data_IF_917320593855
#
_entry.id   IF_917320593855
#
_cell.length_a   1.000
_cell.length_b   1.000
_cell.length_c   1.000
_cell.angle_alpha   90.00
_cell.angle_beta   90.00
_cell.angle_gamma   90.00
#
_symmetry.space_group_name_H-M   'P 1'
#
loop_
_entity.id
_entity.type
_entity.pdbx_description
1 polymer ?
#
# COMPACT_ATOMS: atom_id res chain seq x y z
N UNK A 1 12.73 19.78 -35.32
CA UNK A 1 12.83 19.75 -34.27
C UNK A 1 12.34 18.48 -33.79
N UNK A 2 12.65 17.53 -33.74
CA UNK A 2 11.66 16.24 -33.14
C UNK A 2 12.18 16.42 -31.18
N UNK A 3 11.14 16.45 -30.42
CA UNK A 3 11.44 16.64 -28.89
C UNK A 3 11.33 14.90 -28.80
N UNK A 4 11.98 14.24 -28.94
CA UNK A 4 12.04 12.47 -28.58
C UNK A 4 11.48 13.15 -26.98
N UNK A 5 10.35 12.71 -26.67
CA UNK A 5 9.54 12.52 -25.18
C UNK A 5 10.70 11.52 -24.51
N UNK A 6 11.56 11.84 -23.68
CA UNK A 6 12.29 10.43 -22.80
C UNK A 6 11.71 9.68 -22.34
N UNK A 7 10.81 8.82 -22.85
CA UNK A 7 10.22 7.63 -21.91
C UNK A 7 11.19 6.99 -20.67
N UNK A 8 10.73 7.71 -19.66
CA UNK A 8 11.91 7.26 -18.89
C UNK A 8 10.93 5.73 -18.17
N UNK A 9 11.73 4.94 -18.72
CA UNK A 9 11.52 3.18 -18.35
C UNK A 9 11.36 3.06 -16.89
N UNK A 10 10.96 3.44 -15.90
CA UNK A 10 11.19 2.82 -14.46
C UNK A 10 12.57 1.62 -14.98
N UNK A 11 13.68 2.09 -13.93
CA UNK A 11 14.33 0.84 -13.80
C UNK A 11 13.69 -0.14 -12.17
N UNK A 12 14.17 -1.27 -12.69
CA UNK A 12 14.04 -2.54 -11.96
C UNK A 12 13.98 -1.83 -9.93
N UNK A 13 14.70 -0.43 -10.03
CA UNK A 13 15.18 -0.26 -8.82
C UNK A 13 13.50 0.52 -7.97
N UNK A 14 13.20 1.37 -9.06
CA UNK A 14 11.60 1.58 -8.81
C UNK A 14 10.70 1.26 -8.01
N UNK A 15 10.87 0.09 -8.58
CA UNK A 15 9.11 -0.93 -8.07
C UNK A 15 10.21 -1.77 -7.37
N UNK A 16 11.31 -2.01 -6.81
CA UNK A 16 11.32 -2.44 -5.15
C UNK A 16 11.30 -1.32 -4.26
N UNK A 17 11.15 0.15 -4.97
CA UNK A 17 10.68 1.05 -3.75
C UNK A 17 8.99 0.55 -3.09
N UNK A 18 7.87 -0.09 -3.78
CA UNK A 18 7.33 -0.30 -3.35
C UNK A 18 7.33 -1.09 -1.74
N UNK A 19 7.46 -2.65 -2.15
CA UNK A 19 7.68 -3.07 -0.75
C UNK A 19 8.56 -2.72 0.27
N UNK A 20 9.39 -1.68 -0.28
CA UNK A 20 10.08 -0.95 0.80
C UNK A 20 9.33 -0.29 1.63
N UNK A 21 9.02 0.85 0.79
CA UNK A 21 8.42 1.70 1.66
C UNK A 21 7.16 1.52 3.00
N UNK A 22 6.15 0.07 2.00
CA UNK A 22 5.10 -0.66 2.76
C UNK A 22 5.69 -1.26 3.75
N UNK A 23 6.84 -1.70 3.81
CA UNK A 23 7.21 -2.23 5.08
C UNK A 23 7.72 -1.26 6.22
N UNK A 24 8.41 -0.20 5.64
CA UNK A 24 8.66 0.71 6.47
C UNK A 24 7.04 1.17 7.22
N UNK A 25 6.20 1.56 6.65
CA UNK A 25 4.96 2.03 7.07
C UNK A 25 4.48 0.94 8.16
N UNK A 26 4.47 -0.65 7.60
CA UNK A 26 3.86 -1.50 8.39
C UNK A 26 4.38 -1.58 9.68
N UNK A 27 5.87 -1.37 9.61
CA UNK A 27 6.69 -1.10 10.92
C UNK A 27 6.26 -0.14 11.82
N UNK A 28 5.90 0.80 11.05
CA UNK A 28 5.40 1.94 11.45
C UNK A 28 4.12 1.95 12.85
N UNK A 29 3.27 1.17 12.04
CA UNK A 29 2.17 0.69 12.60
C UNK A 29 2.26 -0.27 13.25
N UNK A 30 2.97 -1.08 13.38
CA UNK A 30 3.33 -2.34 14.47
C UNK A 30 3.01 -1.96 15.85
N UNK A 31 3.86 -0.97 15.92
CA UNK A 31 4.22 -0.44 17.32
C UNK A 31 3.03 0.05 18.17
N UNK A 32 1.66 0.70 17.42
CA UNK A 32 1.19 1.26 18.17
C UNK A 32 -0.58 1.32 17.62
N UNK A 33 -0.52 0.91 16.32
CA UNK A 33 -1.94 0.82 15.83
C UNK A 33 -3.00 0.37 16.20
N UNK A 34 -2.61 -0.97 16.89
CA UNK A 34 -3.83 -1.31 17.83
C UNK A 34 -4.38 -0.68 18.86
N UNK A 35 -3.43 0.25 19.93
CA UNK A 35 -3.96 1.22 20.45
C UNK A 35 -4.66 2.50 20.08
N UNK A 36 -4.23 2.87 19.38
CA UNK A 36 -4.84 3.79 18.48
C UNK A 36 -6.02 3.63 17.67
N UNK A 37 -6.57 2.28 17.22
CA UNK A 37 -8.04 2.28 17.34
C UNK A 37 -8.47 1.33 18.58
N UNK A 38 -8.07 1.29 19.51
CA UNK A 38 -8.82 1.38 21.14
C UNK A 38 -9.16 2.57 21.48
N UNK A 39 -8.28 3.28 21.04
CA UNK A 39 -8.48 4.65 22.31
C UNK A 39 -9.60 5.79 21.08
N UNK A 40 -8.92 5.69 19.80
CA UNK A 40 -10.11 6.75 18.66
C UNK A 40 -10.95 6.00 18.12
N UNK A 41 -11.32 4.11 17.84
CA UNK A 41 -12.41 4.10 17.60
C UNK A 41 -13.39 2.70 18.39
N UNK A 42 -12.44 3.10 19.52
CA UNK A 42 -12.94 1.77 20.21
C UNK A 42 -13.07 0.58 19.88
N UNK A 43 -12.13 -0.15 18.89
CA UNK A 43 -11.82 -1.13 18.51
C UNK A 43 -11.09 -2.00 19.26
N UNK A 44 -11.58 -2.95 20.37
CA UNK A 44 -10.73 -3.63 21.50
C UNK A 44 -10.16 -4.95 20.64
N UNK A 45 -11.31 -5.67 20.22
CA UNK A 45 -11.14 -6.90 19.46
C UNK A 45 -9.59 -7.11 18.24
N UNK A 46 -9.14 -5.99 18.23
CA UNK A 46 -7.72 -6.74 17.40
C UNK A 46 -6.26 -6.27 18.52
N UNK A 47 -5.90 -7.64 18.53
CA UNK A 47 -4.68 -7.63 19.48
C UNK A 47 -3.58 -6.94 18.66
N UNK A 48 -2.16 -6.69 19.03
CA UNK A 48 -1.05 -6.35 18.87
C UNK A 48 -0.52 -7.71 18.22
N UNK A 49 -0.64 -9.06 18.81
CA UNK A 49 0.40 -10.42 18.15
C UNK A 49 -0.92 -10.13 16.49
N UNK A 50 -2.52 -10.02 16.54
CA UNK A 50 -2.81 -10.53 15.06
C UNK A 50 -2.60 -9.79 14.93
N UNK A 51 -2.92 -8.18 14.79
CA UNK A 51 -1.97 -7.44 14.27
C UNK A 51 -0.72 -7.79 13.17
N UNK A 52 -0.07 -7.52 14.56
CA UNK A 52 1.31 -8.09 13.57
C UNK A 52 1.31 -9.19 12.54
N UNK A 53 0.97 -10.06 12.91
CA UNK A 53 0.88 -11.00 11.63
C UNK A 53 0.29 -10.96 11.05
N UNK A 54 -1.13 -10.03 10.34
CA UNK A 54 -1.60 -9.59 9.50
C UNK A 54 -0.67 -8.65 8.91
N UNK A 55 -0.11 -7.43 9.32
CA UNK A 55 0.59 -7.13 8.55
C UNK A 55 1.98 -7.26 8.15
N UNK A 56 2.50 -8.51 8.43
CA UNK A 56 3.64 -9.54 8.31
C UNK A 56 3.31 -10.30 7.07
N UNK A 57 2.33 -10.69 6.82
CA UNK A 57 1.25 -11.78 5.86
C UNK A 57 1.52 -10.48 4.62
N UNK A 58 0.89 -9.47 4.65
CA UNK A 58 0.44 -8.35 3.86
C UNK A 58 2.03 -7.58 3.02
N UNK A 59 2.47 -7.70 4.01
CA UNK A 59 4.22 -7.63 3.68
C UNK A 59 4.72 -8.24 2.47
N UNK A 60 4.67 -9.61 2.60
CA UNK A 60 5.15 -10.78 2.43
C UNK A 60 4.61 -10.99 0.96
N UNK A 61 3.29 -10.71 1.18
CA UNK A 61 2.53 -10.56 -0.13
C UNK A 61 2.62 -9.44 -1.28
N UNK A 62 2.75 -8.47 -0.61
CA UNK A 62 3.60 -6.88 -1.36
C UNK A 62 4.89 -7.65 -2.34
N UNK A 63 5.79 -7.77 -1.37
CA UNK A 63 7.21 -8.38 -1.47
C UNK A 63 7.10 -9.34 -2.80
N UNK A 64 6.35 -10.77 -2.32
CA UNK A 64 6.47 -11.63 -3.30
C UNK A 64 5.35 -11.13 -4.91
N UNK A 65 4.42 -10.19 -5.26
CA UNK A 65 4.12 -9.34 -6.09
C UNK A 65 5.28 -8.99 -6.46
N UNK A 66 5.64 -8.20 -6.35
CA UNK A 66 6.76 -7.28 -6.68
C UNK A 66 8.11 -8.35 -7.71
N UNK A 67 8.37 -9.53 -6.38
CA UNK A 67 9.54 -10.45 -6.97
C UNK A 67 8.97 -11.08 -8.33
N UNK A 68 7.92 -11.94 -7.64
CA UNK A 68 7.28 -12.01 -9.06
C UNK A 68 7.07 -11.33 -10.63
N UNK A 69 7.06 -10.36 -10.38
CA UNK A 69 6.84 -9.29 -11.59
C UNK A 69 8.18 -9.18 -11.98
N UNK A 70 9.06 -9.05 -11.57
CA UNK A 70 10.43 -8.40 -11.76
C UNK A 70 11.15 -9.68 -12.65
N UNK A 71 10.89 -10.97 -12.18
CA UNK A 71 11.53 -12.15 -12.63
C UNK A 71 10.22 -12.65 -13.60
N UNK A 72 9.21 -11.91 -13.90
CA UNK A 72 8.37 -12.11 -15.34
C UNK A 72 7.74 -13.15 -15.45
N UNK A 73 7.61 -13.61 -14.05
CA UNK A 73 6.15 -14.63 -13.88
C UNK A 73 4.86 -14.08 -13.89
N UNK A 74 4.73 -12.56 -13.03
CA UNK A 74 3.93 -11.40 -13.62
C UNK A 74 3.81 -10.61 -14.76
N UNK A 75 3.90 -10.94 -16.07
CA UNK A 75 3.53 -9.77 -16.87
C UNK A 75 3.24 -8.51 -17.23
N UNK A 76 1.75 -8.61 -16.11
CA UNK A 76 1.12 -7.06 -16.55
C UNK A 76 1.31 -6.21 -15.24
N UNK A 77 1.77 -5.21 -15.97
CA UNK A 77 2.09 -3.93 -14.70
C UNK A 77 0.95 -3.67 -14.16
N UNK A 78 -0.03 -4.01 -14.78
CA UNK A 78 -1.46 -3.67 -13.26
C UNK A 78 -1.18 -4.24 -12.57
N UNK A 79 -0.39 -5.62 -12.29
CA UNK A 79 -0.68 -5.87 -11.10
C UNK A 79 0.44 -5.02 -9.83
N UNK A 80 1.47 -4.12 -10.29
CA UNK A 80 2.00 -3.05 -9.57
C UNK A 80 1.18 -2.09 -9.55
N UNK A 81 0.43 -1.59 -10.48
CA UNK A 81 -0.69 -0.45 -10.39
C UNK A 81 -1.51 -0.79 -9.13
N UNK A 82 -2.28 -2.33 -9.34
CA UNK A 82 -3.27 -2.45 -8.27
C UNK A 82 -2.66 -2.55 -6.76
N UNK A 83 -1.58 -2.86 -6.68
CA UNK A 83 -0.56 -3.42 -5.10
C UNK A 83 -0.61 -1.53 -4.97
N UNK A 84 0.34 -0.79 -5.77
CA UNK A 84 0.52 0.49 -5.21
C UNK A 84 -1.03 1.58 -5.04
N UNK A 85 -1.24 1.07 -5.56
CA UNK A 85 -2.98 2.05 -5.81
C UNK A 85 -3.58 1.55 -4.34
N UNK A 86 -3.27 -0.04 -4.04
CA UNK A 86 -3.44 -0.42 -2.68
C UNK A 86 -3.02 0.45 -1.25
N UNK A 87 -1.73 0.30 -1.53
CA UNK A 87 -1.18 1.51 -0.77
C UNK A 87 -1.06 2.92 -0.66
N UNK A 88 -1.61 2.91 -1.77
CA UNK A 88 -1.61 4.42 -2.21
C UNK A 88 -2.84 5.27 -1.22
N UNK A 89 -4.24 4.53 -1.37
CA UNK A 89 -5.48 4.95 -0.64
C UNK A 89 -5.04 4.09 0.30
N UNK A 90 -4.89 3.40 1.16
CA UNK A 90 -4.54 3.40 2.39
C UNK A 90 -3.37 4.45 3.09
N UNK A 91 -2.51 4.67 2.50
CA UNK A 91 -1.68 6.17 2.79
C UNK A 91 -2.48 7.55 2.90
N UNK A 92 -3.50 7.63 2.26
CA UNK A 92 -4.47 8.67 1.81
C UNK A 92 -5.61 8.33 3.04
N UNK A 93 -5.61 7.17 3.38
CA UNK A 93 -6.76 7.59 4.77
C UNK A 93 -5.77 7.36 5.53
N UNK A 94 -4.19 7.44 6.13
CA UNK A 94 -3.87 7.95 7.14
C UNK A 94 -3.74 9.53 7.27
N UNK A 95 -3.00 10.29 6.04
CA UNK A 95 -3.47 11.47 6.21
C UNK A 95 -4.96 12.08 6.43
N UNK A 96 -6.04 11.62 5.62
CA UNK A 96 -7.64 12.20 6.03
C UNK A 96 -7.51 12.14 7.72
N UNK A 97 -7.14 10.76 8.29
CA UNK A 97 -7.18 10.46 9.63
C UNK A 97 -6.67 11.83 10.48
N UNK A 98 -5.35 11.84 10.01
CA UNK A 98 -4.49 12.74 10.78
C UNK A 98 -5.11 14.51 11.06
N UNK A 99 -6.01 14.89 9.59
CA UNK A 99 -6.29 16.32 9.59
C UNK A 99 -7.77 15.83 9.86
N UNK A 100 -8.37 15.15 10.76
CA UNK A 100 -9.40 15.10 11.02
C UNK A 100 -9.78 15.07 12.43
N UNK A 101 -8.48 14.26 13.16
CA UNK A 101 -8.56 14.12 14.22
C UNK A 101 -7.56 15.01 15.03
N UNK A 102 -6.83 15.27 14.49
CA UNK A 102 -5.71 16.11 14.40
C UNK A 102 -4.81 15.95 15.75
N UNK A 103 -4.38 14.40 14.89
CA UNK A 103 -3.63 13.80 16.24
C UNK A 103 -2.82 12.87 15.67
N UNK A 104 -1.80 12.35 15.88
CA UNK A 104 -0.94 11.06 15.46
C UNK A 104 -1.73 9.89 14.95
N UNK A 105 -1.74 9.67 14.16
CA UNK A 105 -2.08 8.24 14.14
C UNK A 105 -0.82 7.52 13.45
N UNK A 106 -0.65 6.29 14.37
CA UNK A 106 0.04 5.60 13.69
C UNK A 106 0.59 5.01 12.11
N UNK A 107 1.50 5.38 11.53
CA UNK A 107 1.80 5.56 10.08
C UNK A 107 1.54 6.39 9.20
N UNK A 108 1.03 7.54 9.78
CA UNK A 108 0.72 9.11 9.16
C UNK A 108 2.50 9.21 8.47
N UNK A 109 3.92 9.61 8.99
CA UNK A 109 4.77 9.33 8.69
C UNK A 109 5.03 8.90 7.15
N UNK A 110 5.18 7.73 7.39
CA UNK A 110 5.52 7.02 6.19
C UNK A 110 4.34 6.94 4.84
N UNK A 111 3.12 6.98 5.26
CA UNK A 111 2.02 7.73 4.38
C UNK A 111 2.45 8.74 3.81
N UNK A 112 2.50 9.66 4.51
CA UNK A 112 3.08 11.29 3.42
C UNK A 112 3.94 10.75 2.30
N UNK A 113 5.26 9.85 3.11
CA UNK A 113 6.47 9.25 1.88
C UNK A 113 5.48 8.82 0.84
N UNK A 114 4.73 7.74 1.00
CA UNK A 114 4.05 6.47 0.34
C UNK A 114 3.41 7.87 -0.84
N UNK A 115 2.16 8.59 -0.20
CA UNK A 115 1.71 9.31 -1.18
C UNK A 115 2.37 9.91 -2.15
N UNK A 116 3.27 10.46 -2.10
CA UNK A 116 4.39 11.37 -2.68
C UNK A 116 4.84 10.45 -3.76
N UNK A 117 5.13 9.15 -3.05
CA UNK A 117 6.05 8.10 -4.23
C UNK A 117 4.66 7.39 -5.59
N UNK A 118 4.00 7.59 -4.96
CA UNK A 118 2.29 7.11 -5.72
C UNK A 118 2.12 8.18 -7.07
N UNK A 119 2.36 9.21 -6.22
CA UNK A 119 1.90 10.41 -7.18
C UNK A 119 2.88 10.59 -8.49
N UNK A 120 4.17 10.35 -7.94
CA UNK A 120 5.46 10.07 -9.27
C UNK A 120 5.28 9.03 -9.72
N UNK A 121 4.80 8.18 -8.93
CA UNK A 121 4.99 6.56 -9.88
C UNK A 121 3.97 6.13 -10.59
N UNK A 122 2.55 7.29 -10.57
CA UNK A 122 1.58 7.29 -11.15
C UNK A 122 1.50 8.21 -12.78
N UNK A 123 2.28 9.35 -12.24
CA UNK A 123 2.16 10.21 -13.28
C UNK A 123 3.23 9.87 -14.56
N UNK A 124 4.22 9.64 -14.28
CA UNK A 124 5.51 8.60 -15.04
C UNK A 124 4.67 7.70 -16.10
N UNK A 125 3.77 6.69 -15.08
CA UNK A 125 3.10 5.66 -15.95
C UNK A 125 2.01 6.36 -17.17
N UNK A 126 1.43 7.30 -16.99
CA UNK A 126 0.17 7.94 -17.94
C UNK A 126 0.33 7.74 -19.30
N UNK A 127 1.61 7.85 -19.62
CA UNK A 127 1.87 7.95 -21.27
C UNK A 127 2.20 6.29 -21.75
N UNK A 128 2.00 5.42 -21.01
CA UNK A 128 2.71 3.51 -21.31
C UNK A 128 1.20 2.90 -20.73
N UNK A 129 0.08 3.69 -20.89
CA UNK A 129 -1.07 2.90 -19.65
C UNK A 129 -2.65 3.52 -20.69
N UNK A 130 -3.32 2.73 -21.07
CA UNK A 130 -4.62 3.11 -21.31
C UNK A 130 -5.12 3.44 -20.76
N UNK A 131 -5.46 4.71 -20.08
CA UNK A 131 -6.57 6.03 -19.33
C UNK A 131 -7.85 4.96 -18.65
N UNK A 132 -8.48 4.43 -19.27
CA UNK A 132 -9.33 3.30 -18.63
C UNK A 132 -9.17 2.37 -18.36
N UNK A 133 -7.89 1.14 -18.08
CA UNK A 133 -7.71 0.19 -17.47
C UNK A 133 -6.80 0.71 -15.89
N UNK A 134 -6.34 1.86 -16.50
CA UNK A 134 -5.75 2.66 -15.30
C UNK A 134 -6.76 2.87 -14.47
N UNK A 135 -7.55 3.64 -14.72
CA UNK A 135 -8.48 3.92 -13.51
C UNK A 135 -9.34 3.01 -13.25
N UNK A 136 -9.75 1.85 -13.97
CA UNK A 136 -10.52 0.63 -13.45
C UNK A 136 -9.64 -0.34 -12.29
N UNK A 137 -8.23 -0.26 -12.80
CA UNK A 137 -7.22 -0.75 -12.05
C UNK A 137 -7.19 -0.06 -10.56
N UNK A 138 -7.01 1.07 -10.68
CA UNK A 138 -7.16 2.26 -9.15
C UNK A 138 -8.69 2.11 -8.92
N UNK A 139 -9.68 1.91 -9.05
CA UNK A 139 -11.25 1.99 -8.41
C UNK A 139 -10.72 0.75 -7.68
N UNK A 140 -10.44 -0.68 -8.62
CA UNK A 140 -10.47 -2.15 -8.32
C UNK A 140 -9.59 -2.13 -6.46
N UNK A 141 -8.22 -1.31 -6.64
CA UNK A 141 -7.50 -1.04 -5.43
C UNK A 141 -7.91 -0.78 -4.19
N UNK A 142 -8.81 0.62 -4.63
CA UNK A 142 -9.60 1.23 -3.62
C UNK A 142 -10.81 0.51 -2.87
N UNK A 143 -11.45 -0.55 -4.19
CA UNK A 143 -12.29 -0.95 -3.17
C UNK A 143 -11.81 -2.51 -2.43
N UNK A 144 -10.56 -2.99 -3.40
CA UNK A 144 -10.30 -4.06 -2.98
C UNK A 144 -9.30 -4.13 -1.28
N UNK A 145 -8.39 -2.73 -1.06
CA UNK A 145 -7.84 -3.02 0.13
C UNK A 145 -8.11 -3.15 1.40
N UNK A 146 -9.16 -2.25 1.70
CA UNK A 146 -9.78 -2.58 3.22
C UNK A 146 -10.20 -4.08 3.16
N UNK A 147 -11.04 -4.61 2.63
CA UNK A 147 -12.11 -6.13 1.85
C UNK A 147 -10.20 -7.13 2.40
N UNK A 148 -8.99 -7.03 1.79
CA UNK A 148 -7.81 -7.57 1.78
C UNK A 148 -7.32 -7.26 3.36
N UNK A 149 -7.63 -6.20 4.27
CA UNK A 149 -6.87 -6.18 5.41
C UNK A 149 -7.94 -6.89 6.47
N UNK A 150 -9.22 -6.42 6.15
CA UNK A 150 -9.81 -7.51 7.02
C UNK A 150 -9.91 -8.96 7.05
N UNK A 151 -9.54 -9.61 6.05
CA UNK A 151 -9.47 -10.65 5.40
C UNK A 151 -8.14 -11.46 6.25
N UNK A 152 -6.72 -10.30 5.96
CA UNK A 152 -5.94 -10.53 6.46
C UNK A 152 -5.92 -10.87 8.22
N UNK A 153 -7.19 -9.95 8.67
CA UNK A 153 -7.17 -9.38 10.67
C UNK A 153 -7.66 -10.94 10.71
N UNK A 154 -8.42 -11.33 9.65
CA UNK A 154 -9.25 -12.66 10.30
C UNK A 154 -8.42 -13.86 10.37
N UNK A 155 -7.95 -14.27 9.08
CA UNK A 155 -6.71 -15.08 9.21
C UNK A 155 -5.87 -15.20 10.35
N UNK A 156 -5.46 -13.65 10.53
CA UNK A 156 -4.31 -14.00 11.68
C UNK A 156 -5.14 -14.05 13.23
N UNK A 157 -6.61 -14.00 13.14
CA UNK A 157 -7.21 -13.99 14.54
C UNK A 157 -7.03 -15.95 14.99
N UNK A 158 -6.47 -16.98 13.58
CA UNK A 158 -6.46 -18.07 13.83
C UNK A 158 -5.35 -18.52 15.02
N UNK A 159 -4.18 -17.16 14.83
CA UNK A 159 -2.94 -17.84 15.31
C UNK A 159 -2.81 -17.00 17.17
N UNK A 160 -3.53 -16.52 16.90
CA UNK A 160 -4.01 -15.84 18.25
C UNK A 160 -4.44 -16.68 19.65
N UNK A 161 -3.61 -17.52 19.90
CA UNK A 161 -3.56 -18.77 20.96
C UNK A 161 -3.02 -18.15 22.13
#
# INVERSE_FOLDING_TARGET
MIKTFSVRHFTPLTIWLIPFLFFIHNLEESFQMPKYLANQFSITFITSQQFSIAISILTLFVLLIVFLYQINILSSIYWIIFIQGAIFFNSVQHIILFFIYRSYNPGVISAVFIAIFSIFFFSSQKHLIHKNKFLITLAFSLFSYPIIIWITLLFASYFHS
#
